data_IF_350826197364
#
_entry.id   IF_350826197364
#
_cell.length_a   1.000
_cell.length_b   1.000
_cell.length_c   1.000
_cell.angle_alpha   90.00
_cell.angle_beta   90.00
_cell.angle_gamma   90.00
#
_symmetry.space_group_name_H-M   'P 1'
#
loop_
_entity.id
_entity.type
_entity.pdbx_description
1 polymer ?
#
# COMPACT_ATOMS: atom_id res chain seq x y z
N UNK A 1 -2.39 -9.44 27.15
CA UNK A 1 -2.85 -10.78 26.34
C UNK A 1 -2.86 -11.68 27.01
N UNK A 2 -1.74 -11.89 28.17
CA UNK A 2 -2.01 -13.47 29.35
C UNK A 2 -3.00 -13.51 29.64
N UNK A 3 -3.77 -12.28 29.94
CA UNK A 3 -5.60 -12.74 30.08
C UNK A 3 -6.34 -13.24 28.75
N UNK A 4 -5.95 -12.67 27.39
CA UNK A 4 -6.34 -13.65 26.60
C UNK A 4 -5.99 -15.42 26.75
N UNK A 5 -4.50 -15.52 26.33
CA UNK A 5 -3.83 -16.85 26.81
C UNK A 5 -4.54 -17.87 27.58
N UNK A 6 -5.08 -17.10 29.04
CA UNK A 6 -5.69 -17.88 29.24
C UNK A 6 -7.07 -18.65 29.67
N UNK A 7 -7.62 -17.10 28.88
CA UNK A 7 -9.08 -17.65 28.19
C UNK A 7 -9.36 -18.79 27.57
N UNK A 8 -8.45 -18.23 26.66
CA UNK A 8 -8.24 -19.37 24.88
C UNK A 8 -8.01 -20.77 25.40
N UNK A 9 -6.99 -20.76 27.22
CA UNK A 9 -6.88 -21.79 27.37
C UNK A 9 -5.72 -22.53 27.20
N UNK A 10 -5.63 -23.90 26.73
CA UNK A 10 -4.72 -24.74 26.32
C UNK A 10 -3.94 -23.78 24.16
N UNK A 11 -3.51 -22.88 24.74
CA UNK A 11 -2.72 -22.07 24.15
C UNK A 11 -1.92 -22.66 23.37
N UNK A 12 -1.16 -23.95 23.40
CA UNK A 12 -0.06 -24.15 23.21
C UNK A 12 -0.66 -25.22 21.75
N UNK A 13 -2.10 -25.56 21.90
CA UNK A 13 -2.68 -26.25 20.75
C UNK A 13 -3.47 -25.25 19.59
N UNK A 14 -3.74 -24.29 20.17
CA UNK A 14 -4.22 -23.26 19.26
C UNK A 14 -3.19 -22.14 18.54
N UNK A 15 -3.47 -21.83 17.16
CA UNK A 15 -2.98 -21.13 16.46
C UNK A 15 -3.39 -19.80 16.56
N UNK A 16 -2.73 -18.91 16.59
CA UNK A 16 -3.12 -17.50 17.14
C UNK A 16 -2.70 -16.86 16.29
N UNK A 17 -3.45 -14.94 15.54
CA UNK A 17 -2.73 -14.22 15.00
C UNK A 17 -2.71 -13.16 15.63
N UNK A 18 -1.90 -12.13 15.93
CA UNK A 18 -2.19 -11.08 16.30
C UNK A 18 -1.24 -9.72 15.55
N UNK A 19 -3.08 -8.96 15.36
CA UNK A 19 -2.54 -7.80 14.67
C UNK A 19 -2.32 -6.33 15.12
N UNK A 20 -1.27 -5.54 14.96
CA UNK A 20 -0.76 -4.45 15.24
C UNK A 20 -0.38 -3.45 14.44
N UNK A 21 -0.28 -2.19 14.21
CA UNK A 21 -0.64 -0.97 13.91
C UNK A 21 1.16 -1.07 13.51
N UNK A 22 2.46 -1.09 14.14
CA UNK A 22 3.08 -1.01 13.34
C UNK A 22 4.36 -2.11 13.23
N UNK A 23 5.62 -2.16 12.33
CA UNK A 23 6.73 -2.93 12.45
C UNK A 23 7.56 -3.62 13.74
N UNK A 24 7.69 -2.17 14.35
CA UNK A 24 8.12 -2.22 15.64
C UNK A 24 7.19 -2.74 16.89
N UNK A 25 5.91 -3.02 16.34
CA UNK A 25 5.26 -2.95 17.20
C UNK A 25 5.24 -4.73 17.41
N UNK A 26 5.26 -5.20 16.05
CA UNK A 26 5.08 -6.94 15.70
C UNK A 26 6.07 -7.17 16.19
N UNK A 27 7.67 -6.78 15.62
CA UNK A 27 8.31 -7.45 16.44
C UNK A 27 9.01 -7.52 17.80
N UNK A 28 8.29 -6.36 18.54
CA UNK A 28 8.58 -6.44 20.40
C UNK A 28 7.60 -6.97 20.69
N UNK A 29 5.81 -7.17 20.54
CA UNK A 29 5.12 -8.01 20.64
C UNK A 29 5.62 -9.61 20.89
N UNK A 30 6.05 -10.03 19.35
CA UNK A 30 6.17 -11.26 19.09
C UNK A 30 7.49 -11.67 20.12
N UNK A 31 8.33 -10.85 20.58
CA UNK A 31 9.78 -11.32 21.12
C UNK A 31 9.08 -10.96 22.95
N UNK A 32 8.13 -10.57 23.22
CA UNK A 32 7.43 -10.82 24.46
C UNK A 32 6.42 -11.36 24.94
N UNK A 33 5.94 -11.67 23.52
CA UNK A 33 5.14 -12.92 23.52
C UNK A 33 6.31 -14.60 23.47
N UNK A 34 7.18 -14.63 22.96
CA UNK A 34 8.06 -15.71 22.93
C UNK A 34 8.52 -16.42 24.21
N UNK A 35 8.99 -14.70 24.87
CA UNK A 35 9.26 -15.09 26.80
C UNK A 35 8.19 -15.50 27.34
N UNK A 36 6.93 -15.25 27.23
CA UNK A 36 5.98 -15.49 28.26
C UNK A 36 4.78 -16.64 27.69
N UNK A 37 5.19 -17.05 26.53
CA UNK A 37 4.08 -18.02 26.40
C UNK A 37 5.07 -18.77 25.08
N UNK A 38 6.48 -19.52 25.54
CA UNK A 38 7.23 -20.19 24.58
C UNK A 38 6.40 -21.48 23.72
N UNK A 39 6.68 -21.93 22.92
CA UNK A 39 6.96 -22.86 21.92
C UNK A 39 7.40 -23.34 21.58
N UNK A 40 7.51 -24.87 21.28
CA UNK A 40 8.66 -25.69 20.97
C UNK A 40 8.73 -25.67 19.18
N UNK A 41 9.53 -25.50 18.40
CA UNK A 41 9.52 -25.14 17.04
C UNK A 41 10.98 -26.05 16.70
N UNK A 42 10.76 -26.80 15.71
CA UNK A 42 12.06 -27.55 15.22
C UNK A 42 13.36 -26.76 14.65
N UNK A 43 14.60 -27.22 14.59
CA UNK A 43 15.20 -26.20 14.44
C UNK A 43 15.50 -26.23 12.59
N UNK A 44 15.59 -27.42 12.10
CA UNK A 44 15.09 -27.09 10.68
C UNK A 44 14.02 -26.43 10.06
N UNK A 45 12.88 -26.40 10.72
CA UNK A 45 12.21 -25.45 10.56
C UNK A 45 12.57 -24.18 10.48
N UNK A 46 13.07 -23.64 11.46
CA UNK A 46 13.54 -21.93 11.23
C UNK A 46 14.69 -22.06 10.17
N UNK A 47 16.02 -22.91 9.95
CA UNK A 47 16.58 -22.79 8.87
C UNK A 47 15.63 -22.87 7.77
N UNK A 48 15.03 -23.43 7.26
CA UNK A 48 14.48 -23.67 6.53
C UNK A 48 13.32 -22.25 5.93
N UNK A 49 12.72 -21.72 7.29
CA UNK A 49 11.88 -20.20 7.05
C UNK A 49 12.87 -18.70 6.35
N UNK A 50 13.83 -18.85 7.30
CA UNK A 50 15.06 -17.71 7.46
C UNK A 50 15.99 -17.72 6.04
N UNK A 51 16.00 -19.31 5.47
CA UNK A 51 17.32 -19.63 4.58
C UNK A 51 18.63 -19.33 5.05
N UNK A 52 19.77 -20.18 4.48
CA UNK A 52 21.34 -20.21 4.52
C UNK A 52 21.80 -18.92 3.75
N UNK A 53 20.64 -17.71 3.48
CA UNK A 53 21.41 -16.35 2.99
C UNK A 53 22.32 -15.43 3.77
N UNK A 54 22.65 -14.68 3.33
CA UNK A 54 23.40 -13.70 4.65
C UNK A 54 22.63 -13.10 5.40
N UNK A 55 23.45 -13.16 6.78
CA UNK A 55 22.62 -12.98 8.10
C UNK A 55 22.35 -11.74 7.87
N UNK A 56 20.82 -11.56 7.60
CA UNK A 56 20.39 -10.26 7.53
C UNK A 56 20.09 -9.49 8.97
N UNK A 57 20.25 -8.35 9.74
CA UNK A 57 19.52 -8.01 11.26
C UNK A 57 18.18 -8.38 11.57
N UNK A 58 17.07 -8.00 10.35
CA UNK A 58 15.72 -8.89 10.62
C UNK A 58 15.38 -10.02 10.45
N UNK A 59 16.40 -10.63 9.92
CA UNK A 59 16.17 -12.23 9.91
C UNK A 59 16.76 -13.30 11.27
N UNK A 60 17.56 -12.56 11.82
CA UNK A 60 18.44 -12.91 12.73
C UNK A 60 17.13 -12.93 14.32
N UNK A 61 16.63 -11.77 13.82
CA UNK A 61 15.79 -10.78 14.83
C UNK A 61 14.30 -12.25 15.42
N UNK A 62 14.01 -12.23 13.71
CA UNK A 62 13.11 -13.37 13.23
C UNK A 62 13.38 -14.58 13.68
N UNK A 63 15.11 -15.08 13.21
CA UNK A 63 15.23 -16.56 14.09
C UNK A 63 15.11 -16.36 15.30
N UNK A 64 15.65 -15.32 16.13
CA UNK A 64 15.20 -15.46 17.52
C UNK A 64 13.96 -15.96 18.32
N UNK A 65 12.68 -14.57 17.36
CA UNK A 65 11.56 -15.18 17.86
C UNK A 65 11.02 -16.79 17.74
N UNK A 66 11.07 -17.18 16.16
CA UNK A 66 10.69 -18.65 16.50
C UNK A 66 11.44 -19.50 16.79
N UNK A 67 12.94 -19.73 17.50
CA UNK A 67 13.41 -20.45 18.71
C UNK A 67 12.72 -20.27 19.72
N UNK A 68 11.81 -19.06 20.17
CA UNK A 68 11.07 -19.08 21.41
C UNK A 68 9.35 -19.90 20.84
N UNK A 69 9.23 -20.14 19.44
CA UNK A 69 8.05 -20.36 18.97
C UNK A 69 7.09 -19.37 18.10
N UNK A 70 7.79 -18.22 18.03
CA UNK A 70 6.73 -17.08 17.98
C UNK A 70 7.19 -16.20 16.41
N UNK A 71 6.56 -15.95 15.68
CA UNK A 71 7.03 -15.20 14.68
C UNK A 71 6.31 -13.72 14.70
N UNK A 72 6.77 -12.84 13.79
CA UNK A 72 6.64 -11.95 13.11
C UNK A 72 6.60 -11.64 11.81
N UNK A 73 5.39 -10.95 11.35
CA UNK A 73 5.06 -10.88 9.49
C UNK A 73 4.67 -8.90 9.20
N UNK A 74 5.72 -8.95 8.65
CA UNK A 74 5.41 -7.47 8.00
C UNK A 74 6.39 -7.39 6.54
N UNK A 75 6.16 -6.53 5.41
CA UNK A 75 6.61 -5.81 4.63
C UNK A 75 8.08 -5.42 4.73
N UNK A 76 8.91 -5.66 6.36
CA UNK A 76 10.22 -5.37 5.86
C UNK A 76 11.12 -6.27 5.69
N UNK A 77 10.14 -7.95 6.19
CA UNK A 77 11.06 -9.37 5.90
C UNK A 77 10.94 -9.20 4.27
N UNK A 78 11.99 -9.79 3.77
CA UNK A 78 12.57 -10.74 2.40
C UNK A 78 11.47 -11.35 2.01
N UNK A 79 11.05 -11.26 0.59
CA UNK A 79 10.32 -11.64 0.00
C UNK A 79 10.35 -13.19 0.14
N UNK A 80 11.41 -13.82 0.06
CA UNK A 80 11.58 -15.38 0.00
C UNK A 80 11.34 -16.09 1.35
N UNK A 81 11.40 -15.03 2.93
CA UNK A 81 11.50 -15.21 4.21
C UNK A 81 9.91 -15.30 4.34
N UNK A 82 9.31 -14.21 4.05
CA UNK A 82 7.99 -14.10 3.89
C UNK A 82 7.10 -15.00 3.37
N UNK A 83 7.48 -15.94 2.12
CA UNK A 83 6.75 -17.06 1.49
C UNK A 83 6.61 -18.35 2.12
N UNK A 84 8.09 -18.53 3.00
CA UNK A 84 8.29 -19.33 3.20
C UNK A 84 7.91 -19.62 4.76
N UNK A 85 7.61 -18.53 5.39
CA UNK A 85 7.27 -18.58 6.98
C UNK A 85 5.41 -18.55 6.69
N UNK A 86 4.81 -18.12 5.11
CA UNK A 86 3.81 -18.17 4.84
C UNK A 86 3.22 -19.88 5.02
N UNK A 87 3.72 -20.16 4.56
CA UNK A 87 4.04 -21.71 4.16
C UNK A 87 4.17 -22.38 5.51
N UNK A 88 4.80 -22.44 6.24
CA UNK A 88 5.27 -22.65 7.77
C UNK A 88 3.59 -22.62 8.90
N UNK A 89 3.43 -21.18 8.55
CA UNK A 89 2.16 -20.89 8.92
C UNK A 89 0.81 -21.96 8.34
N UNK A 90 0.79 -22.08 7.43
CA UNK A 90 -0.58 -22.71 6.59
C UNK A 90 0.08 -24.46 7.16
N UNK A 91 0.93 -24.72 6.97
CA UNK A 91 1.32 -25.74 7.68
C UNK A 91 1.23 -26.36 9.25
N UNK A 92 0.91 -25.15 9.91
CA UNK A 92 0.86 -24.94 11.64
C UNK A 92 1.91 -25.42 11.88
N UNK A 93 2.77 -25.44 11.51
CA UNK A 93 4.21 -25.57 12.57
C UNK A 93 4.93 -23.95 12.73
N UNK A 94 4.12 -23.07 12.94
CA UNK A 94 4.19 -22.14 13.03
C UNK A 94 2.83 -21.41 13.46
N UNK A 95 2.87 -21.36 14.70
CA UNK A 95 1.39 -21.49 14.96
C UNK A 95 0.84 -19.81 16.01
N UNK A 96 1.93 -19.11 16.31
CA UNK A 96 1.63 -17.73 16.83
C UNK A 96 2.21 -16.74 16.40
N UNK A 97 1.76 -15.70 15.82
CA UNK A 97 2.18 -14.84 14.69
C UNK A 97 1.61 -13.43 14.99
N UNK A 98 2.75 -12.73 15.37
CA UNK A 98 2.50 -11.26 15.34
C UNK A 98 2.59 -10.20 14.20
N UNK A 99 1.53 -9.82 13.57
CA UNK A 99 1.35 -9.17 11.95
C UNK A 99 0.91 -7.92 11.65
N UNK A 100 1.50 -7.01 10.93
CA UNK A 100 1.26 -5.30 10.84
C UNK A 100 -0.06 -5.57 10.15
N UNK A 101 -0.70 -6.59 9.16
CA UNK A 101 -1.21 -6.52 8.26
C UNK A 101 -2.18 -8.21 8.86
N UNK A 102 -2.98 -8.70 8.46
CA UNK A 102 -4.13 -9.87 8.79
C UNK A 102 -3.18 -11.03 8.25
N UNK A 103 -1.89 -10.57 7.12
CA UNK A 103 -1.40 -11.82 6.39
C UNK A 103 -1.74 -12.32 5.08
N UNK A 104 -1.70 -11.12 4.02
CA UNK A 104 -1.66 -11.64 2.81
C UNK A 104 -3.09 -11.36 1.78
N UNK A 105 -3.03 -10.67 1.03
CA UNK A 105 -4.37 -10.69 0.02
C UNK A 105 -4.33 -12.46 -0.72
N UNK A 106 -5.43 -13.09 -0.11
CA UNK A 106 -5.25 -14.24 -1.52
C UNK A 106 -5.17 -15.50 -0.91
N UNK A 107 -5.31 -15.91 0.88
CA UNK A 107 -5.48 -17.36 1.58
C UNK A 107 -5.54 -17.17 2.75
N UNK A 108 -6.99 -17.74 2.60
CA UNK A 108 -7.65 -18.44 4.28
C UNK A 108 -6.27 -19.03 5.18
N UNK A 109 -5.56 -18.86 6.29
CA UNK A 109 -5.19 -19.38 7.45
C UNK A 109 -5.76 -20.04 8.38
N UNK A 110 -5.45 -20.49 8.89
CA UNK A 110 -5.81 -21.55 9.73
C UNK A 110 -6.28 -21.19 11.06
N UNK A 111 -6.38 -19.86 11.41
CA UNK A 111 -6.01 -19.65 13.01
C UNK A 111 -6.88 -19.80 13.60
N UNK A 112 -7.18 -20.21 14.64
CA UNK A 112 -8.05 -20.51 16.05
C UNK A 112 -8.23 -19.12 16.25
N UNK A 113 -7.57 -18.42 16.38
CA UNK A 113 -7.97 -17.48 17.38
C UNK A 113 -7.23 -16.19 16.15
N UNK A 114 -8.02 -14.85 16.51
CA UNK A 114 -7.47 -13.72 15.76
C UNK A 114 -7.49 -12.52 16.92
N UNK A 115 -6.40 -12.17 17.11
CA UNK A 115 -6.49 -10.90 18.24
C UNK A 115 -6.21 -9.51 17.80
N UNK A 116 -6.39 -8.42 17.48
CA UNK A 116 -6.69 -6.98 17.03
C UNK A 116 -6.45 -5.86 18.36
N UNK A 117 -5.08 -5.46 18.15
CA UNK A 117 -4.78 -4.36 18.86
C UNK A 117 -4.97 -3.26 18.05
N UNK A 118 -5.91 -2.52 19.07
CA UNK A 118 -6.40 -0.85 18.14
C UNK A 118 -5.16 0.04 18.98
N UNK A 119 -3.97 0.34 18.56
CA UNK A 119 -3.03 1.10 18.75
C UNK A 119 -3.72 2.24 18.30
N UNK A 120 -3.15 3.77 18.38
CA UNK A 120 -3.06 5.03 17.77
C UNK A 120 -2.05 4.51 16.21
N UNK A 121 -1.56 3.18 16.34
CA UNK A 121 -0.95 3.36 14.80
C UNK A 121 -1.68 2.57 13.69
N UNK A 122 -2.81 2.09 13.94
CA UNK A 122 -4.05 1.18 13.58
C UNK A 122 -4.70 1.83 12.86
N UNK A 123 -4.26 2.61 11.81
CA UNK A 123 -4.57 3.57 10.76
C UNK A 123 -5.40 3.17 9.93
N UNK A 124 -5.46 2.12 9.58
CA UNK A 124 -5.96 1.41 8.47
C UNK A 124 -7.17 1.14 8.90
N UNK A 125 -7.34 0.51 10.11
CA UNK A 125 -8.58 -0.41 10.34
C UNK A 125 -9.72 0.53 10.73
N UNK A 126 -10.02 1.12 9.66
CA UNK A 126 -11.03 2.43 10.18
C UNK A 126 -12.67 2.16 9.96
N UNK A 127 -13.15 0.54 9.08
CA UNK A 127 -13.88 0.09 8.66
C UNK A 127 -14.10 -1.49 9.02
N UNK A 128 -15.75 -1.32 8.91
CA UNK A 128 -16.08 -2.95 9.07
C UNK A 128 -15.56 -4.25 8.50
N UNK A 129 -15.09 -3.51 7.00
CA UNK A 129 -15.03 -4.18 5.86
C UNK A 129 -13.37 -4.57 6.19
N UNK A 130 -12.58 -3.58 6.85
CA UNK A 130 -11.20 -4.38 7.20
C UNK A 130 -11.13 -4.82 7.91
N UNK A 131 -12.04 -4.44 9.23
CA UNK A 131 -12.09 -5.86 10.52
C UNK A 131 -12.21 -7.01 9.92
N UNK A 132 -13.39 -7.33 8.96
CA UNK A 132 -14.16 -8.77 8.81
C UNK A 132 -12.51 -9.60 7.71
N UNK A 133 -12.30 -8.62 7.04
CA UNK A 133 -10.53 -9.04 6.26
C UNK A 133 -9.56 -9.71 7.23
N UNK A 134 -9.92 -9.05 8.57
CA UNK A 134 -8.53 -9.32 9.51
C UNK A 134 -9.72 -10.63 10.49
N UNK A 135 -10.55 -10.27 10.94
CA UNK A 135 -11.39 -11.83 11.66
C UNK A 135 -11.81 -12.84 11.00
N UNK A 136 -11.82 -12.60 9.82
CA UNK A 136 -11.74 -13.83 8.65
C UNK A 136 -10.53 -14.66 8.57
N UNK A 137 -9.93 -14.02 9.03
CA UNK A 137 -8.46 -15.01 9.11
C UNK A 137 -8.35 -16.46 10.04
N UNK A 138 -9.67 -16.20 10.94
CA UNK A 138 -9.87 -17.99 11.82
C UNK A 138 -9.65 -18.97 10.53
N UNK A 139 -10.26 -18.58 9.35
CA UNK A 139 -10.21 -19.33 8.81
C UNK A 139 -11.35 -20.41 8.58
N UNK A 140 -12.20 -21.04 7.47
CA UNK A 140 -13.65 -21.04 7.10
C UNK A 140 -13.81 -22.74 8.25
N UNK A 141 -12.82 -23.24 7.65
CA UNK A 141 -12.88 -25.02 8.09
C UNK A 141 -12.76 -24.65 9.81
N UNK A 142 -12.08 -23.84 10.48
CA UNK A 142 -11.86 -24.03 12.13
C UNK A 142 -13.34 -23.47 12.42
N UNK A 143 -14.03 -22.53 11.83
CA UNK A 143 -14.77 -21.36 12.01
C UNK A 143 -16.53 -22.59 11.93
N UNK A 144 -16.55 -23.45 11.21
CA UNK A 144 -17.41 -24.23 10.85
C UNK A 144 -17.30 -25.64 11.53
N UNK A 145 -16.22 -26.31 12.26
CA UNK A 145 -16.13 -26.90 13.02
C UNK A 145 -15.87 -27.12 14.56
N UNK A 146 -15.19 -25.72 14.89
CA UNK A 146 -14.99 -25.28 16.68
C UNK A 146 -15.54 -24.05 16.82
N UNK A 147 -15.99 -23.20 15.67
CA UNK A 147 -16.45 -21.87 16.12
C UNK A 147 -14.86 -21.24 16.12
N UNK A 148 -14.55 -20.08 16.17
CA UNK A 148 -13.47 -19.09 16.04
C UNK A 148 -13.71 -18.08 17.09
N UNK A 149 -12.16 -17.74 18.15
CA UNK A 149 -12.54 -16.28 18.22
C UNK A 149 -11.70 -15.33 18.47
N UNK A 150 -12.32 -14.32 18.56
CA UNK A 150 -11.64 -13.20 18.20
C UNK A 150 -11.67 -12.30 19.45
N UNK A 151 -10.97 -11.34 19.54
CA UNK A 151 -10.24 -10.16 20.71
C UNK A 151 -9.75 -9.23 20.07
N UNK A 152 -10.67 -7.96 20.79
CA UNK A 152 -10.59 -6.76 20.16
C UNK A 152 -10.00 -6.21 21.61
N UNK A 153 -8.41 -5.86 21.26
CA UNK A 153 -7.42 -5.00 22.12
C UNK A 153 -7.53 -3.14 22.23
N UNK A 154 -8.55 -2.62 22.79
CA UNK A 154 -9.17 -1.43 22.80
C UNK A 154 -7.50 -0.48 23.44
N UNK A 155 -6.54 -0.26 23.59
CA UNK A 155 -5.39 0.46 24.05
C UNK A 155 -6.30 1.97 24.65
N UNK A 156 -6.34 3.07 23.61
CA UNK A 156 -6.57 3.78 24.18
C UNK A 156 -7.43 4.72 23.05
N UNK A 157 -7.89 5.71 23.36
CA UNK A 157 -8.73 6.66 22.66
C UNK A 157 -7.72 6.76 20.96
N UNK A 158 -8.60 6.57 19.75
CA UNK A 158 -8.13 7.21 18.26
C UNK A 158 -8.46 8.51 17.81
N UNK A 159 -7.79 9.09 16.80
CA UNK A 159 -8.90 10.02 15.76
C UNK A 159 -9.95 9.39 15.56
N UNK A 160 -9.85 7.92 14.67
CA UNK A 160 -10.96 7.23 14.23
C UNK A 160 -11.93 6.93 15.59
N UNK A 161 -11.35 5.92 16.31
CA UNK A 161 -12.12 5.26 17.62
C UNK A 161 -12.07 6.70 18.96
N UNK A 162 -12.37 7.71 19.18
CA UNK A 162 -12.58 8.87 20.47
C UNK A 162 -13.02 7.65 21.43
N UNK A 163 -13.63 6.96 21.26
CA UNK A 163 -14.53 5.80 22.47
C UNK A 163 -14.54 4.12 22.20
N UNK A 164 -14.74 3.32 23.12
CA UNK A 164 -14.97 1.96 22.66
C UNK A 164 -16.84 2.11 22.08
N UNK A 165 -17.07 2.93 22.38
CA UNK A 165 -19.17 2.97 21.77
C UNK A 165 -18.32 2.75 20.10
N UNK A 166 -18.15 3.94 19.93
CA UNK A 166 -17.78 4.14 18.30
C UNK A 166 -16.78 3.07 17.75
N UNK A 167 -15.80 2.55 18.30
CA UNK A 167 -15.49 1.14 17.94
C UNK A 167 -16.57 0.28 17.34
N UNK A 168 -17.16 -0.29 18.67
CA UNK A 168 -17.94 -1.37 18.36
C UNK A 168 -19.00 -0.71 17.75
N UNK A 169 -19.49 0.39 17.64
CA UNK A 169 -20.97 0.41 16.29
C UNK A 169 -20.30 0.60 15.05
N UNK A 170 -18.75 1.13 14.90
CA UNK A 170 -18.27 1.07 13.53
C UNK A 170 -17.83 -0.36 13.43
N UNK A 171 -17.16 -1.15 13.89
CA UNK A 171 -16.87 -2.49 13.19
C UNK A 171 -17.44 -3.89 13.78
N UNK A 172 -18.33 -3.98 14.88
CA UNK A 172 -19.50 -4.81 15.39
C UNK A 172 -20.50 -5.04 14.25
N UNK A 173 -20.98 -3.56 14.44
CA UNK A 173 -22.56 -3.53 14.32
C UNK A 173 -23.05 -2.44 13.13
N UNK A 174 -22.24 -1.72 12.60
CA UNK A 174 -22.61 -1.13 11.02
C UNK A 174 -22.95 -2.07 10.22
N UNK A 175 -23.66 -1.53 9.05
CA UNK A 175 -23.22 -2.63 7.28
C UNK A 175 -22.68 -2.35 7.21
N UNK A 176 -22.23 -3.74 6.32
CA UNK A 176 -21.33 -3.09 5.23
C UNK A 176 -21.75 -1.78 4.27
N UNK A 177 -20.94 -1.37 4.57
CA UNK A 177 -21.25 -0.02 3.34
C UNK A 177 -20.53 -0.38 1.98
N UNK A 178 -21.64 0.18 0.82
CA UNK A 178 -21.26 -0.54 -0.28
C UNK A 178 -19.81 -0.14 -1.08
N UNK A 179 -19.35 -0.69 -1.94
CA UNK A 179 -17.77 0.43 -2.61
C UNK A 179 -18.39 1.07 -3.23
N UNK A 180 -17.96 2.37 -2.96
CA UNK A 180 -18.38 3.15 -3.74
C UNK A 180 -16.89 4.21 -4.63
N UNK A 181 -17.74 4.32 -6.04
CA UNK A 181 -15.97 4.77 -6.46
C UNK A 181 -15.57 5.54 -5.84
N UNK A 182 -14.01 5.71 -6.21
CA UNK A 182 -13.45 7.07 -5.28
C UNK A 182 -13.92 8.39 -6.63
N UNK A 183 -13.10 9.28 -6.50
CA UNK A 183 -12.77 10.69 -7.02
C UNK A 183 -11.72 9.68 -8.27
N UNK A 184 -11.89 10.33 -9.31
CA UNK A 184 -10.88 10.37 -10.15
C UNK A 184 -9.69 10.99 -10.55
N UNK A 185 -8.43 10.35 -10.51
CA UNK A 185 -7.24 11.10 -10.09
C UNK A 185 -6.89 11.65 -11.83
N UNK A 186 -7.02 12.67 -12.28
CA UNK A 186 -6.19 14.00 -13.10
C UNK A 186 -5.57 12.65 -14.19
N UNK A 187 -4.68 12.41 -13.59
CA UNK A 187 -3.91 10.99 -14.32
C UNK A 187 -4.52 10.32 -15.45
N UNK A 188 -5.68 9.48 -14.13
CA UNK A 188 -6.28 8.48 -15.03
C UNK A 188 -6.94 9.06 -16.25
N UNK A 189 -7.64 9.73 -16.01
CA UNK A 189 -9.03 10.58 -16.98
C UNK A 189 -8.01 10.87 -18.35
N UNK A 190 -7.08 11.27 -18.38
CA UNK A 190 -6.14 12.01 -19.37
C UNK A 190 -5.53 10.60 -20.25
N UNK A 191 -5.19 9.29 -19.46
CA UNK A 191 -4.71 8.05 -19.15
C UNK A 191 -5.60 7.52 -20.27
N UNK A 192 -6.89 7.54 -20.08
CA UNK A 192 -8.03 7.27 -20.40
C UNK A 192 -8.30 7.98 -21.92
N UNK A 193 -8.02 8.84 -22.36
CA UNK A 193 -8.46 9.96 -23.00
C UNK A 193 -6.65 9.49 -24.26
N UNK A 194 -6.02 9.76 -24.26
CA UNK A 194 -4.64 9.03 -24.84
C UNK A 194 -4.42 7.94 -25.04
N UNK A 195 -4.96 6.99 -24.10
CA UNK A 195 -4.74 5.36 -24.68
C UNK A 195 -5.80 5.07 -25.80
N UNK A 196 -7.05 6.06 -25.96
CA UNK A 196 -7.92 5.72 -27.43
C UNK A 196 -6.91 6.21 -28.58
N UNK A 197 -6.16 6.99 -28.74
CA UNK A 197 -5.66 7.55 -29.50
C UNK A 197 -4.19 6.61 -29.98
N UNK A 198 -3.76 5.31 -29.02
CA UNK A 198 -2.52 5.06 -28.77
C UNK A 198 -2.49 3.90 -30.72
N UNK A 199 -3.12 4.32 -31.36
CA UNK A 199 -3.11 3.48 -32.67
C UNK A 199 -2.95 4.42 -33.98
N UNK A 200 -2.45 6.30 -33.38
CA UNK A 200 -1.94 7.02 -34.11
C UNK A 200 -3.01 7.15 -35.33
N UNK A 201 -4.46 6.73 -35.17
CA UNK A 201 -4.97 7.20 -36.16
C UNK A 201 -5.46 8.46 -36.05
N UNK A 202 -5.59 9.63 -36.82
CA UNK A 202 -6.13 10.65 -36.60
C UNK A 202 -7.91 10.61 -36.54
N UNK A 203 -8.33 11.02 -35.69
CA UNK A 203 -9.80 11.60 -35.06
C UNK A 203 -10.27 12.93 -34.81
N UNK A 204 -11.74 13.11 -35.26
CA UNK A 204 -11.79 14.58 -34.48
C UNK A 204 -12.29 14.58 -33.60
N UNK A 205 -12.53 16.20 -32.71
CA UNK A 205 -12.22 16.36 -31.71
C UNK A 205 -13.93 15.94 -30.87
N UNK A 206 -14.98 15.60 -31.75
CA UNK A 206 -16.32 15.04 -31.47
C UNK A 206 -16.27 13.53 -31.54
N UNK A 207 -15.55 13.08 -31.95
CA UNK A 207 -15.81 11.30 -32.07
C UNK A 207 -13.95 10.63 -30.89
N UNK A 208 -13.37 11.85 -30.76
CA UNK A 208 -12.64 11.62 -29.42
C UNK A 208 -13.39 11.84 -28.27
N UNK A 209 -14.47 12.69 -28.23
CA UNK A 209 -15.41 13.30 -27.11
C UNK A 209 -16.08 12.03 -27.09
N UNK A 210 -17.19 11.63 -28.23
CA UNK A 210 -18.03 10.75 -27.88
C UNK A 210 -17.07 9.47 -27.56
N UNK A 211 -16.26 8.56 -27.82
CA UNK A 211 -15.63 7.92 -26.97
C UNK A 211 -15.02 8.00 -25.67
N UNK A 212 -14.64 8.60 -25.32
CA UNK A 212 -14.03 9.38 -24.17
C UNK A 212 -15.63 8.77 -23.13
N UNK A 213 -16.75 9.83 -23.32
CA UNK A 213 -17.94 9.90 -22.55
C UNK A 213 -18.89 8.16 -22.70
N UNK A 214 -18.24 7.74 -23.77
CA UNK A 214 -18.84 6.26 -23.48
C UNK A 214 -17.99 5.48 -22.78
N UNK A 215 -16.60 5.32 -22.69
CA UNK A 215 -16.13 4.47 -22.00
C UNK A 215 -16.44 4.98 -20.53
N UNK A 216 -16.65 6.48 -20.17
CA UNK A 216 -16.68 6.95 -18.70
C UNK A 216 -18.56 6.22 -18.66
N UNK A 217 -19.22 6.31 -19.00
CA UNK A 217 -20.46 5.95 -19.27
C UNK A 217 -20.46 4.42 -18.96
N UNK A 218 -19.15 3.54 -19.05
CA UNK A 218 -19.47 2.02 -18.84
C UNK A 218 -18.82 1.55 -17.84
N UNK A 219 -18.04 2.68 -16.93
CA UNK A 219 -16.95 2.28 -15.93
C UNK A 219 -18.26 2.45 -14.47
N UNK A 220 -18.31 1.61 -13.32
CA UNK A 220 -19.13 1.84 -12.14
C UNK A 220 -19.18 3.03 -11.38
N UNK A 221 -18.41 4.21 -11.97
CA UNK A 221 -19.15 5.78 -11.39
C UNK A 221 -20.10 6.22 -12.48
N UNK A 222 -19.78 6.12 -13.44
CA UNK A 222 -20.57 6.25 -14.85
C UNK A 222 -22.08 5.87 -14.48
N UNK A 223 -22.22 4.57 -14.21
CA UNK A 223 -23.33 3.81 -13.87
C UNK A 223 -24.09 3.92 -12.69
N UNK A 224 -23.56 4.55 -11.38
CA UNK A 224 -23.93 5.06 -10.06
C UNK A 224 -23.74 6.57 -10.08
N UNK A 225 -23.59 7.85 -10.75
CA UNK A 225 -23.60 8.91 -10.91
C UNK A 225 -23.93 9.43 -12.24
N UNK A 226 -24.95 9.78 -12.45
CA UNK A 226 -25.82 10.21 -13.69
C UNK A 226 -25.31 11.74 -14.03
N UNK A 227 -24.91 12.61 -13.17
CA UNK A 227 -24.49 13.63 -13.32
C UNK A 227 -22.89 13.85 -13.55
N UNK A 228 -21.85 12.61 -13.82
CA UNK A 228 -20.40 12.49 -13.77
C UNK A 228 -19.81 12.32 -14.98
N UNK A 229 -21.32 11.69 -16.32
CA UNK A 229 -20.81 12.61 -17.40
C UNK A 229 -21.04 13.75 -18.10
N UNK A 230 -21.68 14.67 -17.47
CA UNK A 230 -21.61 16.00 -17.95
C UNK A 230 -20.38 16.70 -17.10
N UNK A 231 -20.18 16.36 -15.94
CA UNK A 231 -18.79 16.72 -15.47
C UNK A 231 -17.78 16.65 -16.10
N UNK A 232 -17.61 15.12 -16.64
CA UNK A 232 -16.29 14.77 -17.92
C UNK A 232 -16.59 14.80 -19.18
N UNK A 233 -17.53 15.59 -19.24
CA UNK A 233 -17.85 16.29 -21.00
C UNK A 233 -16.87 17.86 -20.79
N UNK A 234 -17.05 18.31 -19.41
CA UNK A 234 -16.67 19.69 -19.17
C UNK A 234 -15.08 19.25 -19.38
N UNK A 235 -14.67 18.21 -18.36
CA UNK A 235 -12.94 17.64 -18.35
C UNK A 235 -12.30 17.16 -19.50
N UNK A 236 -13.18 17.06 -19.96
CA UNK A 236 -12.68 16.68 -21.33
C UNK A 236 -11.92 17.59 -22.15
N UNK A 237 -13.13 18.89 -22.03
CA UNK A 237 -12.90 19.96 -23.14
C UNK A 237 -11.43 20.51 -22.19
N UNK A 238 -11.15 20.94 -21.18
CA UNK A 238 -10.08 21.58 -20.71
C UNK A 238 -8.82 20.43 -20.53
N UNK A 239 -9.12 19.37 -20.78
CA UNK A 239 -7.54 18.10 -20.35
C UNK A 239 -7.77 18.31 -22.50
N UNK A 240 -8.24 18.14 -23.24
CA UNK A 240 -8.05 18.07 -24.58
C UNK A 240 -7.30 19.66 -24.90
N UNK A 241 -7.45 20.72 -24.38
CA UNK A 241 -7.28 22.07 -24.88
C UNK A 241 -5.99 22.25 -24.14
N UNK A 242 -5.81 21.74 -23.19
CA UNK A 242 -3.58 21.17 -22.64
C UNK A 242 -3.00 20.47 -23.15
N UNK A 243 -3.65 18.86 -23.77
CA UNK A 243 -3.10 18.36 -24.24
C UNK A 243 -2.35 18.94 -26.01
N UNK A 244 -3.54 19.55 -26.74
CA UNK A 244 -3.19 20.56 -27.18
C UNK A 244 -1.89 21.43 -27.18
N UNK A 245 -1.89 22.20 -25.95
CA UNK A 245 -1.69 23.57 -25.82
C UNK A 245 0.19 22.44 -25.34
N UNK A 246 0.69 21.99 -24.50
CA UNK A 246 1.74 20.89 -24.23
C UNK A 246 1.68 20.11 -25.31
N UNK A 247 1.61 20.02 -26.72
CA UNK A 247 1.95 19.17 -27.77
C UNK A 247 1.89 17.71 -27.32
N UNK A 248 1.15 17.46 -26.37
CA UNK A 248 0.76 15.84 -26.24
C UNK A 248 0.32 14.74 -27.50
N UNK A 249 -0.97 15.59 -28.27
CA UNK A 249 -1.91 15.70 -29.39
C UNK A 249 -1.68 16.84 -30.32
N UNK A 250 -1.90 16.55 -32.04
CA UNK A 250 -1.38 17.12 -32.73
C UNK A 250 -2.48 17.30 -33.68
N UNK A 251 -2.74 18.37 -34.13
CA UNK A 251 -4.11 18.42 -35.61
C UNK A 251 -3.29 17.84 -37.05
N UNK A 252 -3.57 17.20 -37.50
CA UNK A 252 -2.73 16.34 -38.74
C UNK A 252 -3.51 17.02 -39.67
N UNK A 253 -4.76 17.86 -39.82
CA UNK A 253 -5.80 18.15 -40.63
C UNK A 253 -6.79 17.89 -41.21
N UNK A 254 -6.63 16.18 -40.64
CA UNK A 254 -7.49 14.99 -40.84
C UNK A 254 -8.43 14.75 -39.67
N UNK A 255 -7.88 15.35 -38.68
CA UNK A 255 -7.97 15.16 -37.18
C UNK A 255 -6.75 15.39 -36.12
N UNK A 256 -6.90 15.21 -35.08
CA UNK A 256 -6.65 15.25 -33.78
C UNK A 256 -5.86 13.96 -33.58
N UNK A 257 -4.10 13.36 -33.52
CA UNK A 257 -3.36 12.04 -33.20
C UNK A 257 -2.55 12.53 -32.10
N UNK A 258 -1.90 11.78 -31.47
CA UNK A 258 -0.62 11.82 -30.58
C UNK A 258 0.38 11.94 -31.07
N UNK A 259 1.16 12.66 -30.72
CA UNK A 259 2.43 12.75 -30.98
C UNK A 259 3.49 11.14 -31.23
N UNK A 260 4.46 10.93 -31.62
CA UNK A 260 4.89 10.07 -31.56
C UNK A 260 5.79 10.14 -30.15
N UNK A 261 6.75 10.95 -29.80
CA UNK A 261 7.09 10.99 -28.36
C UNK A 261 6.35 10.73 -27.28
N UNK A 262 5.11 11.24 -27.01
CA UNK A 262 3.88 11.01 -26.36
C UNK A 262 3.63 9.26 -26.41
N UNK A 263 3.47 8.95 -27.72
CA UNK A 263 3.06 7.80 -27.97
C UNK A 263 4.22 6.56 -27.35
N UNK A 264 5.22 6.91 -27.85
CA UNK A 264 6.30 6.09 -26.86
C UNK A 264 6.40 6.17 -25.75
N UNK A 265 6.12 7.60 -24.72
CA UNK A 265 6.00 7.22 -23.50
C UNK A 265 4.85 6.35 -22.74
N UNK A 266 3.95 6.96 -23.50
CA UNK A 266 3.17 5.64 -22.80
C UNK A 266 3.02 3.98 -23.38
N UNK A 267 3.69 3.92 -24.03
CA UNK A 267 3.68 2.47 -24.56
C UNK A 267 5.00 1.86 -23.63
N UNK A 268 5.96 2.62 -23.11
CA UNK A 268 7.15 2.84 -22.17
C UNK A 268 6.40 2.64 -20.70
N UNK A 269 5.13 2.83 -20.40
CA UNK A 269 4.39 2.63 -19.49
C UNK A 269 4.20 3.49 -18.59
N UNK A 270 4.92 5.09 -19.37
CA UNK A 270 4.78 6.54 -18.49
C UNK A 270 3.48 7.04 -18.49
N UNK A 271 3.49 7.28 -17.25
CA UNK A 271 2.04 8.12 -17.25
C UNK A 271 2.35 9.10 -17.69
N UNK A 272 1.41 10.10 -18.51
CA UNK A 272 1.44 11.43 -19.34
C UNK A 272 1.61 12.60 -18.78
N UNK A 273 1.18 12.80 -17.00
CA UNK A 273 1.67 13.37 -16.63
C UNK A 273 3.12 13.36 -16.05
N UNK A 274 3.31 12.22 -15.66
CA UNK A 274 4.78 11.92 -15.53
C UNK A 274 5.86 12.13 -16.92
N UNK A 275 5.74 11.99 -18.09
CA UNK A 275 5.99 12.81 -19.17
C UNK A 275 6.33 14.11 -19.45
N UNK A 276 5.28 14.44 -19.33
CA UNK A 276 5.11 15.83 -19.21
C UNK A 276 5.84 16.78 -18.25
N UNK A 277 6.15 16.14 -16.82
CA UNK A 277 6.78 16.79 -16.15
C UNK A 277 8.59 16.50 -16.27
N UNK A 278 9.22 15.47 -17.17
CA UNK A 278 10.42 14.80 -17.06
C UNK A 278 10.70 14.74 -18.61
N UNK A 279 9.57 15.59 -19.71
CA UNK A 279 10.16 15.95 -20.78
C UNK A 279 11.46 16.61 -21.24
N UNK A 280 11.37 17.18 -20.76
CA UNK A 280 12.77 18.66 -20.85
C UNK A 280 14.31 17.85 -20.67
N UNK A 281 13.85 16.78 -19.50
CA UNK A 281 15.08 16.00 -19.41
C UNK A 281 15.29 15.25 -20.18
N UNK A 282 14.54 14.45 -20.41
CA UNK A 282 14.67 12.81 -21.18
C UNK A 282 15.43 13.67 -22.95
N UNK A 283 14.68 14.86 -23.11
CA UNK A 283 14.60 15.47 -24.51
C UNK A 283 16.59 15.64 -24.31
N UNK A 284 16.97 15.51 -23.22
CA UNK A 284 18.58 16.07 -23.25
C UNK A 284 19.33 14.84 -23.03
N UNK A 285 18.89 13.95 -23.11
CA UNK A 285 19.57 12.51 -22.74
C UNK A 285 19.99 12.03 -24.22
N UNK A 286 21.28 12.02 -23.77
CA UNK A 286 21.96 11.35 -25.55
C UNK A 286 23.15 10.72 -25.58
N UNK A 287 23.18 9.25 -26.20
CA UNK A 287 24.10 8.52 -25.95
C UNK A 287 24.23 6.97 -24.44
N UNK A 288 25.74 7.00 -23.95
CA UNK A 288 25.47 6.53 -23.00
C UNK A 288 25.28 7.35 -21.68
N UNK A 289 24.54 7.13 -20.96
CA UNK A 289 24.09 8.07 -19.57
C UNK A 289 24.40 7.17 -18.58
N UNK A 290 25.11 7.97 -17.47
CA UNK A 290 25.76 7.88 -16.53
C UNK A 290 24.81 7.77 -15.82
N UNK A 291 24.88 6.58 -14.47
CA UNK A 291 24.19 6.05 -13.46
C UNK A 291 23.67 7.31 -12.86
N UNK A 292 24.05 7.96 -12.46
CA UNK A 292 23.89 9.74 -11.44
C UNK A 292 22.73 10.19 -12.16
N UNK A 293 22.94 10.09 -13.69
CA UNK A 293 22.03 11.27 -14.49
C UNK A 293 20.64 9.96 -15.01
N UNK A 294 20.74 8.81 -14.99
CA UNK A 294 19.82 8.25 -14.76
C UNK A 294 19.07 8.63 -13.64
N UNK A 295 19.75 8.59 -12.33
CA UNK A 295 19.01 8.28 -10.58
C UNK A 295 18.25 9.92 -10.71
N UNK A 296 19.08 10.70 -11.68
CA UNK A 296 18.16 12.33 -11.66
C UNK A 296 17.13 12.31 -12.29
N UNK A 297 17.06 11.50 -13.14
CA UNK A 297 15.88 11.69 -14.14
C UNK A 297 14.60 10.59 -13.55
N UNK A 298 15.36 9.44 -12.60
CA UNK A 298 13.95 9.03 -11.97
C UNK A 298 13.68 10.02 -10.79
N UNK A 299 14.82 10.47 -9.91
CA UNK A 299 13.88 11.17 -8.74
C UNK A 299 12.82 12.16 -8.74
N UNK A 300 12.85 12.97 -10.76
CA UNK A 300 12.23 13.61 -10.91
C UNK A 300 10.58 13.01 -11.10
N UNK A 301 10.13 11.77 -11.05
CA UNK A 301 8.59 11.01 -11.20
C UNK A 301 8.21 11.17 -9.95
N UNK A 302 6.81 11.31 -10.43
CA UNK A 302 5.93 11.27 -9.24
C UNK A 302 6.13 10.53 -7.67
N UNK A 303 6.32 9.11 -8.30
CA UNK A 303 6.14 8.26 -7.52
C UNK A 303 7.08 8.26 -6.43
N UNK A 304 8.52 8.37 -7.08
CA UNK A 304 9.93 8.92 -5.84
C UNK A 304 9.94 9.74 -5.15
N UNK A 305 9.21 10.94 -5.61
CA UNK A 305 8.48 12.33 -4.99
C UNK A 305 7.09 11.80 -3.53
N UNK A 306 6.41 10.91 -4.02
CA UNK A 306 5.44 10.96 -3.30
C UNK A 306 5.94 10.03 -1.70
N UNK A 307 6.94 8.88 -2.12
CA UNK A 307 7.53 8.07 -1.02
C UNK A 307 8.70 9.13 -0.11
N UNK A 308 9.34 9.92 -0.44
CA UNK A 308 10.22 10.94 -0.23
C UNK A 308 9.87 11.08 0.95
N UNK A 309 10.91 10.67 1.96
CA UNK A 309 10.79 11.21 3.38
C UNK A 309 10.52 12.77 3.66
N UNK A 310 9.32 13.36 3.66
CA UNK A 310 8.92 14.37 4.10
C UNK A 310 9.51 15.14 5.75
N UNK A 311 10.97 15.20 5.65
CA UNK A 311 11.83 15.55 6.56
C UNK A 311 11.62 16.93 6.26
N UNK A 312 11.26 18.16 7.33
CA UNK A 312 11.06 19.21 7.49
C UNK A 312 12.70 19.74 7.85
N UNK A 313 12.77 20.48 7.10
CA UNK A 313 14.03 21.35 7.36
C UNK A 313 13.89 21.87 8.85
N UNK A 314 15.27 21.69 9.83
CA UNK A 314 15.27 22.13 10.89
C UNK A 314 15.34 23.78 10.19
N UNK A 315 15.37 24.51 11.26
CA UNK A 315 14.86 26.11 11.21
C UNK A 315 15.91 26.39 11.47
N UNK A 316 16.84 27.54 10.95
CA UNK A 316 17.91 27.96 10.77
C UNK A 316 18.73 28.19 12.33
N UNK A 317 17.74 28.53 12.82
CA UNK A 317 18.15 28.78 14.43
C UNK A 317 18.07 27.06 15.31
N UNK A 318 17.36 26.55 14.84
CA UNK A 318 17.34 24.90 15.34
C UNK A 318 18.46 24.36 14.98
N UNK A 319 19.19 24.61 13.94
CA UNK A 319 20.51 23.69 13.05
C UNK A 319 21.85 24.90 14.03
N UNK A 320 21.47 25.93 14.19
CA UNK A 320 22.31 26.42 15.16
C UNK A 320 22.57 26.66 16.50
N UNK A 321 21.29 25.87 16.85
CA UNK A 321 21.39 25.48 18.75
C UNK A 321 22.11 24.06 18.94
N UNK A 322 21.70 23.39 17.61
CA UNK A 322 22.46 22.08 17.86
C UNK A 322 23.89 21.96 17.10
N UNK A 323 24.67 23.01 16.57
CA UNK A 323 26.06 23.15 16.55
C UNK A 323 25.79 22.39 14.98
N UNK A 324 25.07 22.30 13.80
CA UNK A 324 24.94 21.86 12.80
C UNK A 324 25.00 22.21 11.68
N UNK A 325 26.04 22.58 10.65
CA UNK A 325 25.90 22.92 9.44
C UNK A 325 24.69 22.89 8.57
N UNK A 326 23.98 23.97 7.62
CA UNK A 326 23.05 24.02 6.97
C UNK A 326 23.15 22.37 5.93
N UNK A 327 22.22 21.87 5.44
CA UNK A 327 21.77 21.24 4.34
C UNK A 327 22.41 21.99 3.30
N UNK A 328 23.02 20.80 2.24
CA UNK A 328 23.68 21.87 1.09
C UNK A 328 22.61 22.13 -0.19
N UNK A 329 22.71 23.09 -0.66
CA UNK A 329 21.62 23.83 -1.43
C UNK A 329 20.65 23.29 -2.59
N UNK A 330 21.53 21.92 -3.00
CA UNK A 330 20.81 21.01 -3.94
C UNK A 330 19.73 20.26 -3.30
N UNK A 331 20.12 20.16 -1.92
CA UNK A 331 19.28 19.22 -0.85
C UNK A 331 18.14 19.65 -0.48
N UNK A 332 18.48 21.35 -0.22
CA UNK A 332 17.32 22.52 0.32
C UNK A 332 16.00 22.73 -1.00
N UNK A 333 16.51 22.60 -2.34
CA UNK A 333 16.02 22.52 -3.28
C UNK A 333 15.04 21.50 -3.76
N UNK A 334 14.88 20.56 -2.58
CA UNK A 334 14.49 19.28 -3.05
C UNK A 334 13.39 18.79 -1.62
N UNK A 335 13.56 19.77 -0.44
CA UNK A 335 12.62 19.60 0.48
C UNK A 335 11.31 21.02 0.21
N UNK A 336 10.44 20.74 0.51
CA UNK A 336 9.27 21.45 1.11
C UNK A 336 9.89 22.81 2.20
N UNK A 337 9.85 23.81 1.80
CA UNK A 337 9.48 25.33 2.38
C UNK A 337 8.75 25.05 3.66
N UNK A 338 9.03 25.26 4.77
CA UNK A 338 7.56 25.72 5.19
C UNK A 338 6.62 26.47 5.32
#
# INVERSE_FOLDING_TARGET
>A
LDAIMDHLGNYNEKSILIVVGSRYGAQALARSLGRSHPRSIINESIEQIVGLGESLPLSDRLSKCLQEGVAFHHSGLDAGVRQRLEQAIKERVVRTVVSTTGITSGMSLPFDCVVVILDPNMYFLTTRSRYLQIAGRIGEYHLGQYGGRIYIVFEGPSRVFPDVQTMEDTLLHKPLAPLNPGSIYPSLAISVLVRNMIKGHPKSREDLKKEFLEYIRSTFRGTKDADYTTQMSKFFGSVFKWLTKEKMIEDSGKGFKITEETRSAILAGIDPIDYLETKKILSKLTGDIEESQLIEVLLNFRLPQAIRPRTLVPSSDGLKVLGLEAPSDWYMKLVPVR
#
